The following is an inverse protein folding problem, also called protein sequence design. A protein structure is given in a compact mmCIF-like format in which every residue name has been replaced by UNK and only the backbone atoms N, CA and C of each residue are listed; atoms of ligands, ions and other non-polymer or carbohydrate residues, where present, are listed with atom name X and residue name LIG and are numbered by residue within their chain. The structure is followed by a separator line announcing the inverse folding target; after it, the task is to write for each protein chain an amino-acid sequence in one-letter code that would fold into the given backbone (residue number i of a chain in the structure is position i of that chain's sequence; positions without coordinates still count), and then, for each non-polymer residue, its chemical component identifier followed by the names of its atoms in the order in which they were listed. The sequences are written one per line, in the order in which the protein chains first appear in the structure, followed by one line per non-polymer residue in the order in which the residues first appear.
data_IF_905490199359
#
_entry.id   IF_905490199359
#
_cell.length_a   1.000
_cell.length_b   1.000
_cell.length_c   1.000
_cell.angle_alpha   90.00
_cell.angle_beta   90.00
_cell.angle_gamma   90.00
#
_symmetry.space_group_name_H-M   'P 1'
#
loop_
_entity.id
_entity.type
_entity.pdbx_description
1 polymer ?
#
# COMPACT_ATOMS: atom_id res chain seq x y z
N UNK A 1 16.49 44.74 23.53
CA UNK A 1 17.22 43.81 23.91
C UNK A 1 16.46 42.35 24.39
N UNK A 2 16.73 41.34 23.64
CA UNK A 2 16.11 39.79 24.37
C UNK A 2 17.00 39.39 23.36
N UNK A 3 18.17 38.25 24.20
CA UNK A 3 18.72 37.45 23.87
C UNK A 3 18.22 36.23 23.25
N UNK A 4 17.84 35.44 22.06
CA UNK A 4 17.59 34.05 22.26
C UNK A 4 18.77 33.19 21.96
N UNK A 5 18.92 32.02 22.79
CA UNK A 5 19.91 31.40 22.68
C UNK A 5 19.84 30.43 21.39
N UNK A 6 21.07 29.96 21.03
CA UNK A 6 21.64 28.69 20.92
C UNK A 6 21.45 28.20 19.67
N UNK A 7 22.21 28.27 18.43
CA UNK A 7 22.31 27.73 17.46
C UNK A 7 22.10 25.73 18.00
N UNK A 8 21.51 24.86 17.95
CA UNK A 8 22.14 23.93 17.69
C UNK A 8 22.36 22.72 16.43
N UNK A 9 23.71 22.81 16.46
CA UNK A 9 24.07 21.99 15.30
C UNK A 9 23.92 20.44 15.80
N UNK A 10 23.22 19.62 14.70
CA UNK A 10 23.05 18.31 14.96
C UNK A 10 24.51 17.23 14.64
N UNK A 11 25.12 16.88 15.78
CA UNK A 11 26.25 16.05 15.54
C UNK A 11 25.99 15.17 14.75
N UNK A 12 27.05 14.77 13.94
CA UNK A 12 27.07 13.88 12.62
C UNK A 12 27.27 12.79 13.18
N UNK A 13 26.01 11.81 13.26
CA UNK A 13 25.96 10.61 13.59
C UNK A 13 26.46 9.88 12.56
N UNK A 14 27.43 8.99 12.36
CA UNK A 14 27.96 7.78 11.79
C UNK A 14 25.93 6.93 11.56
N UNK A 15 25.30 7.73 10.12
CA UNK A 15 24.21 6.64 9.60
C UNK A 15 24.71 5.50 8.84
N UNK A 16 24.88 4.47 9.43
CA UNK A 16 24.82 3.34 8.31
C UNK A 16 23.73 3.40 7.50
N UNK A 17 24.67 3.55 6.45
CA UNK A 17 23.74 3.65 5.02
C UNK A 17 22.72 2.86 5.44
N UNK A 18 21.51 3.28 5.14
CA UNK A 18 20.04 2.35 5.23
C UNK A 18 19.82 2.17 3.95
N UNK A 19 19.44 0.62 4.11
CA UNK A 19 19.61 0.07 2.18
C UNK A 19 18.73 0.82 1.64
N UNK A 20 19.18 1.00 0.60
CA UNK A 20 18.56 1.89 -0.56
C UNK A 20 17.03 1.47 -0.32
N UNK A 21 16.20 2.43 -0.46
CA UNK A 21 14.50 2.40 -0.15
C UNK A 21 14.17 1.22 -1.29
N UNK A 22 13.83 0.28 -1.10
CA UNK A 22 13.38 -1.10 -2.44
C UNK A 22 11.98 -0.09 -2.73
N UNK A 23 11.69 0.40 -3.61
CA UNK A 23 10.18 0.60 -4.76
C UNK A 23 9.68 -1.05 -4.55
N UNK A 24 8.97 -1.48 -3.89
CA UNK A 24 8.04 -2.73 -3.80
C UNK A 24 7.48 -3.03 -4.77
N UNK A 25 6.94 -1.69 -5.95
CA UNK A 25 5.44 -1.92 -6.64
C UNK A 25 6.24 -2.16 -8.20
N UNK A 26 7.65 -1.65 -7.94
CA UNK A 26 8.65 -1.47 -9.35
C UNK A 26 9.20 -3.08 -9.22
N UNK A 27 9.88 -3.75 -7.55
CA UNK A 27 10.14 -5.19 -7.61
C UNK A 27 9.06 -5.96 -7.84
N UNK A 28 7.84 -5.99 -7.68
CA UNK A 28 6.86 -6.67 -8.09
C UNK A 28 6.66 -6.85 -9.53
N UNK A 29 6.57 -5.53 -10.16
CA UNK A 29 5.87 -5.28 -11.52
C UNK A 29 7.53 -5.90 -12.83
N UNK A 30 8.46 -5.68 -11.89
CA UNK A 30 9.92 -6.32 -12.96
C UNK A 30 9.86 -8.24 -12.32
N UNK A 31 9.55 -8.75 -10.86
CA UNK A 31 9.40 -9.82 -11.45
C UNK A 31 7.96 -10.84 -11.84
N UNK A 32 6.46 -10.01 -11.70
CA UNK A 32 5.71 -10.58 -11.96
C UNK A 32 5.68 -11.72 -13.47
N UNK A 33 6.38 -11.10 -14.50
CA UNK A 33 6.42 -12.32 -15.89
C UNK A 33 6.86 -12.81 -15.38
N UNK A 34 8.14 -12.92 -14.93
CA UNK A 34 9.10 -14.36 -14.83
C UNK A 34 8.09 -15.70 -13.17
N UNK A 35 7.59 -14.91 -12.62
CA UNK A 35 6.75 -15.71 -11.86
C UNK A 35 5.23 -16.17 -12.37
N UNK A 36 4.79 -15.48 -13.19
CA UNK A 36 3.58 -16.06 -13.81
C UNK A 36 4.36 -17.15 -15.09
N UNK A 37 4.98 -17.07 -16.12
CA UNK A 37 6.24 -17.96 -16.67
C UNK A 37 6.54 -19.33 -16.65
N UNK A 38 6.81 -18.97 -14.83
CA UNK A 38 7.29 -20.29 -14.02
C UNK A 38 5.41 -21.06 -13.69
N UNK A 39 4.60 -20.10 -13.46
CA UNK A 39 3.53 -20.85 -13.24
C UNK A 39 3.06 -21.49 -14.65
N UNK A 40 3.09 -21.08 -15.49
CA UNK A 40 2.59 -21.27 -16.90
C UNK A 40 2.96 -22.80 -17.15
N UNK A 41 4.60 -22.49 -16.75
CA UNK A 41 5.57 -24.16 -17.35
C UNK A 41 5.20 -24.93 -16.49
N UNK A 42 4.32 -25.06 -15.48
CA UNK A 42 4.04 -25.95 -14.38
C UNK A 42 5.21 -26.05 -12.99
N UNK A 43 5.91 -24.67 -12.67
CA UNK A 43 7.51 -24.74 -12.44
C UNK A 43 6.97 -23.94 -10.67
N UNK A 44 6.10 -24.40 -10.31
CA UNK A 44 4.66 -23.61 -9.57
C UNK A 44 5.77 -23.39 -8.07
N UNK A 45 6.59 -25.15 -7.92
CA UNK A 45 7.77 -24.78 -6.68
C UNK A 45 8.31 -23.65 -6.54
N UNK A 46 9.31 -23.36 -7.91
CA UNK A 46 9.94 -22.17 -8.33
C UNK A 46 9.61 -20.90 -8.13
N UNK A 47 8.28 -21.17 -8.69
CA UNK A 47 7.36 -19.51 -8.91
C UNK A 47 7.23 -19.45 -7.61
N UNK A 48 6.93 -20.03 -6.16
CA UNK A 48 6.19 -20.12 -4.82
C UNK A 48 8.11 -19.49 -4.10
N UNK A 49 9.07 -20.52 -4.43
CA UNK A 49 10.04 -20.20 -3.67
C UNK A 49 10.39 -18.55 -4.31
N UNK A 50 10.64 -17.89 -5.62
CA UNK A 50 10.76 -17.07 -5.87
C UNK A 50 9.97 -15.55 -5.49
N UNK A 51 8.57 -16.18 -5.33
CA UNK A 51 7.42 -15.19 -4.91
C UNK A 51 7.79 -15.23 -3.61
N UNK A 52 7.93 -15.67 -2.54
CA UNK A 52 8.47 -15.69 -1.34
C UNK A 52 9.38 -15.00 -1.07
N UNK A 53 10.47 -14.81 -1.72
CA UNK A 53 12.12 -14.25 -1.53
C UNK A 53 11.80 -12.70 -2.17
N UNK A 54 10.71 -12.48 -3.20
CA UNK A 54 10.03 -11.01 -3.07
C UNK A 54 10.10 -10.56 -1.70
N UNK A 55 9.15 -11.12 -0.69
CA UNK A 55 8.99 -10.33 0.52
C UNK A 55 10.41 -9.67 1.33
N UNK A 56 10.06 -8.33 1.36
CA UNK A 56 11.12 -7.94 2.29
C UNK A 56 11.24 -8.63 3.68
N UNK A 57 12.44 -8.86 4.22
CA UNK A 57 12.35 -9.35 5.75
C UNK A 57 11.69 -8.51 6.85
N UNK A 58 11.57 -7.18 6.91
CA UNK A 58 10.89 -6.18 7.44
C UNK A 58 10.37 -5.49 6.55
N UNK A 59 9.00 -5.25 7.24
CA UNK A 59 7.54 -4.79 6.19
C UNK A 59 7.75 -3.29 6.52
N UNK A 60 8.26 -2.34 5.57
CA UNK A 60 8.08 -0.91 5.76
C UNK A 60 7.48 -0.13 7.08
N UNK A 61 8.28 0.98 7.56
CA UNK A 61 7.20 1.27 8.33
C UNK A 61 6.11 2.39 7.91
N UNK A 62 5.29 2.54 8.20
CA UNK A 62 4.69 3.57 8.27
C UNK A 62 4.53 5.14 8.86
N UNK A 63 4.90 5.86 7.85
CA UNK A 63 5.47 7.47 7.84
C UNK A 63 4.04 8.26 7.63
N UNK A 64 3.80 8.71 8.68
CA UNK A 64 2.61 10.29 8.56
C UNK A 64 2.95 11.52 8.51
N UNK A 65 4.53 11.58 8.50
CA UNK A 65 4.88 12.92 9.31
C UNK A 65 4.81 13.69 7.73
N UNK A 66 4.74 14.21 6.62
CA UNK A 66 4.13 14.90 5.51
C UNK A 66 3.86 14.07 5.15
N UNK A 67 3.20 15.27 3.64
CA UNK A 67 2.10 14.71 2.95
C UNK A 67 3.19 13.53 1.42
N UNK A 68 4.18 13.35 1.64
CA UNK A 68 5.16 12.73 0.68
C UNK A 68 5.56 11.74 1.53
N UNK A 69 5.48 11.28 2.57
CA UNK A 69 6.12 10.02 3.32
C UNK A 69 4.76 9.15 3.40
N UNK A 70 3.53 9.85 3.93
CA UNK A 70 2.13 9.49 3.92
C UNK A 70 1.44 8.85 2.52
N UNK A 71 2.03 9.67 1.18
CA UNK A 71 1.45 8.36 0.08
C UNK A 71 2.66 7.67 -0.10
N UNK A 72 3.77 7.74 0.32
CA UNK A 72 4.61 6.35 0.18
C UNK A 72 4.55 5.80 1.42
N UNK A 73 4.17 5.45 2.51
CA UNK A 73 3.23 5.26 2.88
C UNK A 73 2.27 3.33 2.65
N UNK A 74 1.53 4.30 1.54
CA UNK A 74 0.60 3.78 1.04
C UNK A 74 1.21 3.39 -0.12
N UNK A 75 1.91 3.77 -1.02
CA UNK A 75 2.85 2.85 -2.41
C UNK A 75 3.25 1.83 -1.86
N UNK A 76 3.89 1.77 -0.10
CA UNK A 76 4.72 0.76 0.04
C UNK A 76 3.68 -0.35 0.67
N UNK A 77 2.20 -0.04 0.83
CA UNK A 77 1.25 -1.28 1.16
C UNK A 77 0.98 -1.55 0.28
N UNK A 78 0.97 -0.74 -1.28
CA UNK A 78 0.37 -1.40 -2.31
C UNK A 78 1.17 -2.46 -2.54
N UNK A 79 2.63 -1.82 -2.62
CA UNK A 79 3.89 -2.71 -3.03
C UNK A 79 3.32 -4.45 -2.40
N UNK A 80 3.34 -3.77 -0.98
CA UNK A 80 3.61 -5.13 -0.35
C UNK A 80 2.05 -6.05 -0.41
N UNK A 81 0.95 -5.39 -0.71
CA UNK A 81 -0.07 -6.25 -1.19
C UNK A 81 0.09 -7.22 -2.36
N UNK A 82 0.48 -6.21 -3.62
CA UNK A 82 1.05 -6.81 -4.73
C UNK A 82 2.09 -8.32 -4.15
N UNK A 83 2.80 -7.87 -3.55
CA UNK A 83 3.74 -9.40 -3.54
C UNK A 83 3.05 -10.45 -2.76
N UNK A 84 2.24 -10.11 -1.40
CA UNK A 84 1.42 -10.84 -0.63
C UNK A 84 0.34 -11.87 -1.96
N UNK A 85 0.17 -10.82 -2.58
CA UNK A 85 -0.85 -11.49 -4.02
C UNK A 85 -0.29 -12.59 -5.00
N UNK A 86 1.04 -12.37 -5.12
CA UNK A 86 1.76 -13.08 -6.15
C UNK A 86 2.21 -13.94 -5.26
N UNK A 87 2.75 -14.39 -3.92
CA UNK A 87 2.94 -15.39 -2.97
C UNK A 87 1.07 -15.99 -3.13
N UNK A 88 0.43 -15.73 -3.66
CA UNK A 88 -1.06 -16.42 -2.47
C UNK A 88 -1.19 -16.86 -3.97
N UNK A 89 -1.14 -16.23 -5.09
CA UNK A 89 -1.29 -17.10 -6.46
C UNK A 89 -0.09 -18.19 -6.96
N UNK A 90 1.30 -17.78 -6.56
CA UNK A 90 2.00 -19.25 -6.89
C UNK A 90 1.73 -19.91 -5.36
N UNK A 91 1.49 -20.00 -4.42
CA UNK A 91 1.17 -20.92 -3.17
C UNK A 91 -0.36 -21.94 -3.55
N UNK A 92 -1.47 -20.77 -4.19
CA UNK A 92 -2.72 -21.61 -4.53
C UNK A 92 -1.96 -22.41 -6.09
N UNK A 93 -1.34 -22.40 -6.71
CA UNK A 93 -0.62 -23.23 -8.26
C UNK A 93 0.54 -24.26 -7.67
N UNK A 94 0.85 -24.65 -6.52
CA UNK A 94 1.22 -25.78 -5.93
C UNK A 94 -0.04 -26.25 -5.11
N UNK A 95 -0.99 -26.01 -5.41
CA UNK A 95 -1.42 -26.27 -4.13
C UNK A 95 -1.79 -26.28 -2.71
N UNK A 96 -1.18 -25.84 -1.79
CA UNK A 96 -0.58 -24.84 -0.73
C UNK A 96 -1.99 -24.35 -0.67
N UNK A 97 -3.13 -24.20 -0.61
CA UNK A 97 -4.26 -23.35 -0.50
C UNK A 97 -4.55 -22.66 1.01
N UNK A 98 -3.72 -23.46 1.89
CA UNK A 98 -3.64 -22.93 3.24
C UNK A 98 -2.56 -21.63 3.45
N UNK A 99 -1.48 -21.80 2.77
CA UNK A 99 -0.56 -20.69 2.84
C UNK A 99 -1.24 -19.48 2.20
N UNK A 100 -1.87 -19.91 0.57
CA UNK A 100 -2.62 -19.10 -0.12
C UNK A 100 -3.42 -17.96 0.83
N UNK A 101 -4.38 -18.82 1.86
CA UNK A 101 -4.97 -18.15 2.27
C UNK A 101 -4.64 -17.25 3.73
N UNK A 102 -3.26 -18.00 4.06
CA UNK A 102 -2.46 -16.89 5.10
C UNK A 102 -1.91 -15.63 4.52
N UNK A 103 -1.50 -15.67 3.30
CA UNK A 103 -0.46 -14.60 2.32
C UNK A 103 -1.96 -13.97 2.16
N UNK A 104 -2.79 -13.92 1.48
CA UNK A 104 -4.36 -13.24 1.18
C UNK A 104 -4.68 -12.39 2.87
N UNK A 105 -4.21 -13.00 3.72
CA UNK A 105 -4.95 -12.76 5.27
C UNK A 105 -3.78 -11.41 5.56
N UNK A 106 -2.39 -11.70 5.74
CA UNK A 106 -1.03 -10.92 5.85
C UNK A 106 -1.41 -9.80 4.98
N UNK A 107 -1.64 -10.22 3.57
CA UNK A 107 -2.17 -8.72 2.51
C UNK A 107 -3.69 -7.84 3.39
N UNK A 108 -4.13 -8.20 3.46
CA UNK A 108 -5.36 -7.73 4.67
C UNK A 108 -5.05 -7.17 6.03
N UNK A 109 -4.43 -7.79 6.45
CA UNK A 109 -3.75 -7.20 8.07
C UNK A 109 -2.91 -6.00 7.62
N UNK A 110 -1.92 -5.98 6.63
CA UNK A 110 -1.26 -4.61 6.28
C UNK A 110 -1.45 -3.99 5.95
N UNK A 111 -2.99 -3.94 5.03
CA UNK A 111 -3.43 -2.68 4.40
C UNK A 111 -4.75 -1.97 5.59
N UNK A 112 -5.03 -2.74 6.39
CA UNK A 112 -5.40 -2.39 8.14
C UNK A 112 -4.78 -2.06 8.66
N UNK A 113 -3.83 -2.39 8.86
CA UNK A 113 -2.84 -1.42 9.33
C UNK A 113 -2.23 -0.10 9.47
N UNK A 114 -1.93 -0.14 8.19
CA UNK A 114 -1.42 1.15 7.46
C UNK A 114 -2.82 2.17 7.20
N UNK A 115 -4.16 1.79 7.51
CA UNK A 115 -4.71 2.73 7.79
C UNK A 115 -5.38 2.63 9.15
N UNK A 116 -5.40 2.74 10.14
CA UNK A 116 -4.90 2.28 11.40
C UNK A 116 -4.13 3.58 11.88
N UNK A 117 -3.17 3.31 11.13
CA UNK A 117 -1.76 4.42 11.50
C UNK A 117 -2.03 5.46 10.71
N UNK A 118 -2.66 5.53 9.23
CA UNK A 118 -3.11 6.80 8.00
C UNK A 118 -3.95 7.29 9.44
N UNK A 119 -5.56 6.95 10.34
CA UNK A 119 -6.13 8.26 10.53
C UNK A 119 -5.77 9.06 11.42
N UNK A 120 -4.55 8.95 12.04
CA UNK A 120 -3.51 9.09 13.22
C UNK A 120 -2.45 9.90 12.71
N UNK A 121 -2.75 9.85 11.45
CA UNK A 121 -0.90 10.49 10.97
C UNK A 121 -1.07 12.16 11.33
N UNK A 122 0.68 12.52 12.13
CA UNK A 122 0.51 13.90 12.24
C UNK A 122 -0.06 14.92 11.53
N UNK A 123 0.42 14.75 10.39
CA UNK A 123 0.30 15.71 8.97
C UNK A 123 -1.41 16.18 8.68
N UNK A 124 -2.15 14.92 9.15
CA UNK A 124 -3.67 15.18 8.83
C UNK A 124 -4.14 16.37 9.76
N UNK A 125 -3.52 15.80 11.30
CA UNK A 125 -3.83 17.07 12.27
C UNK A 125 -3.12 18.39 11.77
N UNK A 126 -1.60 18.18 11.39
CA UNK A 126 -1.05 19.95 11.19
C UNK A 126 -2.10 20.39 10.34
N UNK A 127 -2.55 19.40 9.33
CA UNK A 127 -3.26 20.80 8.56
C UNK A 127 -4.39 20.93 8.77
N UNK A 128 -5.22 20.28 9.49
CA UNK A 128 -6.85 20.75 10.07
C UNK A 128 -6.03 22.03 11.40
N UNK A 129 -5.52 21.56 11.61
CA UNK A 129 -4.66 23.07 12.58
C UNK A 129 -4.43 24.24 11.98
N UNK A 130 -3.56 24.07 11.28
CA UNK A 130 -3.08 25.65 10.00
C UNK A 130 -4.17 25.92 9.31
N UNK A 131 -5.22 24.85 8.77
CA UNK A 131 -6.66 25.30 8.05
C UNK A 131 -7.89 26.60 9.33
N UNK A 132 -7.64 25.97 10.35
CA UNK A 132 -8.64 26.90 11.32
C UNK A 132 -7.69 27.81 11.79
N UNK A 133 -6.47 27.77 12.34
CA UNK A 133 -5.80 29.17 12.13
C UNK A 133 -5.16 29.91 11.61
N UNK A 134 -5.89 29.61 10.22
CA UNK A 134 -5.73 30.42 8.89
C UNK A 134 -7.37 31.16 9.15
N UNK A 135 -8.08 30.29 9.21
CA UNK A 135 -9.74 30.66 9.39
C UNK A 135 -9.91 32.03 10.54
N UNK A 136 -9.43 31.53 11.47
CA UNK A 136 -9.40 32.56 12.28
C UNK A 136 -8.35 34.34 12.20
N UNK A 137 -7.58 34.00 11.81
CA UNK A 137 -6.55 35.24 11.59
C UNK A 137 -7.22 36.09 10.63
N UNK A 138 -7.87 35.33 9.66
CA UNK A 138 -8.17 36.44 8.27
C UNK A 138 -9.71 36.85 8.91
N UNK A 139 -10.21 36.12 9.66
CA UNK A 139 -11.32 36.74 9.81
C UNK A 139 -11.33 37.86 10.98
N UNK A 140 -10.26 37.80 11.89
CA UNK A 140 -10.05 38.86 12.95
C UNK A 140 -9.21 39.51 12.06
N UNK A 141 -8.53 39.75 10.71
CA UNK A 141 -7.73 40.88 10.78
C UNK A 141 -7.43 41.54 8.92
N UNK A 142 -8.64 40.62 8.11
CA UNK A 142 -8.96 41.43 6.96
C UNK A 142 -9.20 42.73 6.86
N UNK A 143 -10.38 43.20 8.37
CA UNK A 143 -10.84 44.69 8.48
C UNK A 143 -10.05 44.99 9.39
N UNK A 144 -9.52 44.53 9.88
CA UNK A 144 -8.40 45.48 10.97
C UNK A 144 -7.55 45.85 10.27
N UNK A 145 -6.92 45.12 8.93
CA UNK A 145 -5.93 45.86 7.91
C UNK A 145 -6.31 47.24 7.10
N UNK A 146 -7.79 46.87 6.76
CA UNK A 146 -8.19 48.40 5.93
C UNK A 146 -8.44 49.48 7.19
N UNK A 147 -8.62 49.23 8.43
CA UNK A 147 -9.30 49.80 9.56
C UNK A 147 -7.71 50.71 9.75
N UNK A 148 -6.74 49.81 10.27
CA UNK A 148 -5.30 50.30 10.03
C UNK A 148 -4.46 51.36 9.12
N UNK A 149 -4.63 50.52 7.73
CA UNK A 149 -4.25 51.48 6.58
C UNK A 149 -4.61 52.64 6.49
N UNK A 150 -6.20 52.91 6.58
CA UNK A 150 -6.91 54.18 6.77
C UNK A 150 -6.37 55.18 7.75
N UNK A 151 -6.42 54.60 9.03
CA UNK A 151 -5.38 55.43 9.67
C UNK A 151 -4.30 56.00 9.88
N UNK A 152 -3.51 55.12 9.29
CA UNK A 152 -1.94 55.26 9.46
C UNK A 152 -1.71 56.47 8.04
N UNK A 153 -2.68 56.22 6.76
CA UNK A 153 -2.73 57.16 5.87
C UNK A 153 -3.25 58.30 6.02
N UNK A 154 -4.33 58.53 6.80
CA UNK A 154 -4.57 59.81 7.34
C UNK A 154 -3.23 60.39 8.30
N UNK A 155 -3.07 59.72 9.11
CA UNK A 155 -2.30 60.44 10.08
C UNK A 155 -0.95 61.10 8.84
N UNK A 156 -0.37 60.18 8.21
CA UNK A 156 0.72 60.50 7.70
C UNK A 156 0.04 62.11 6.52
N UNK A 157 -0.90 61.69 6.58
CA UNK A 157 -1.86 63.36 5.49
C UNK A 157 -1.42 64.42 6.30
N UNK A 158 -2.12 64.14 7.38
CA UNK A 158 -2.30 65.33 8.28
C UNK A 158 -0.89 65.99 8.88
N UNK A 159 0.07 65.10 8.99
CA UNK A 159 1.71 65.24 9.16
C UNK A 159 2.33 65.92 8.48
N UNK A 160 2.04 65.83 7.04
CA UNK A 160 2.40 66.55 5.81
C UNK A 160 1.87 67.48 5.36
N UNK A 161 0.23 67.72 5.79
CA UNK A 161 -0.47 69.32 5.90
C UNK A 161 0.43 70.23 7.27
N UNK A 162 0.70 69.66 7.87
CA UNK A 162 1.35 70.12 9.14
C UNK A 162 3.09 70.70 8.94
N UNK A 163 3.47 70.11 8.22
CA UNK A 163 4.80 70.35 7.41
C UNK A 163 4.70 71.67 6.41
N UNK A 164 3.84 71.30 5.55
CA UNK A 164 3.81 72.21 4.18
C UNK A 164 3.21 73.51 4.52
N UNK A 165 2.01 73.29 5.58
CA UNK A 165 1.00 74.51 5.83
C UNK A 165 1.95 75.52 6.76
N UNK A 166 3.17 75.57 6.96
CA UNK A 166 3.18 76.14 8.43
C UNK A 166 2.38 76.50 9.70
N UNK A 167 1.66 75.60 9.96
CA UNK A 167 0.41 75.61 10.36
C UNK A 167 0.92 75.39 11.95
N UNK A 168 0.91 76.69 12.81
CA UNK A 168 1.75 76.32 14.56
C UNK A 168 0.81 75.83 15.24
N UNK A 169 1.09 74.65 15.43
CA UNK A 169 0.09 73.67 16.50
C UNK A 169 0.41 74.47 17.99
N UNK A 170 -1.01 75.09 18.83
CA UNK A 170 -0.84 75.01 20.11
C UNK A 170 0.19 74.23 21.04
N UNK A 171 0.53 74.21 22.22
CA UNK A 171 1.04 73.39 23.50
C UNK A 171 0.29 72.18 23.27
N UNK A 172 -1.08 72.48 23.17
CA UNK A 172 -2.12 71.07 23.74
C UNK A 172 -2.13 70.52 22.16
N UNK A 173 -2.42 70.99 21.35
CA UNK A 173 -2.49 70.41 20.00
C UNK A 173 -1.65 69.89 19.76
N UNK A 174 -0.02 70.08 20.27
CA UNK A 174 1.82 69.51 19.48
C UNK A 174 1.53 68.09 20.58
N UNK A 175 1.04 68.21 21.87
CA UNK A 175 0.55 67.30 22.55
C UNK A 175 0.01 65.89 22.29
N UNK A 176 -1.44 66.41 21.79
CA UNK A 176 -1.99 65.22 21.50
C UNK A 176 -1.13 64.69 19.99
N UNK A 177 -0.73 65.38 19.26
CA UNK A 177 -0.51 65.11 18.09
C UNK A 177 0.90 64.05 17.78
N UNK A 178 1.60 64.30 19.13
CA UNK A 178 2.86 63.46 19.45
C UNK A 178 2.01 62.28 20.18
N UNK A 179 0.98 62.51 20.95
CA UNK A 179 0.51 60.57 21.52
C UNK A 179 -0.32 60.07 20.51
N UNK A 180 -0.80 60.66 19.18
CA UNK A 180 -0.88 59.91 18.39
C UNK A 180 -0.54 59.23 17.53
N UNK A 181 0.64 60.13 17.16
CA UNK A 181 1.95 59.60 16.50
C UNK A 181 2.76 58.37 17.03
N UNK A 182 2.90 57.94 18.74
CA UNK A 182 3.12 57.33 19.48
C UNK A 182 2.33 56.34 18.98
N UNK A 183 1.29 56.11 19.02
CA UNK A 183 -0.19 54.86 18.43
C UNK A 183 0.07 54.72 17.12
N UNK A 184 0.28 55.94 16.31
CA UNK A 184 0.45 55.54 14.93
C UNK A 184 1.78 54.70 14.68
N UNK A 185 2.43 54.91 15.27
CA UNK A 185 4.00 53.89 15.62
C UNK A 185 3.87 52.72 15.77
N UNK A 186 2.84 52.20 16.86
CA UNK A 186 2.35 50.87 16.93
C UNK A 186 1.47 50.27 15.98
N UNK A 187 0.84 51.31 15.51
CA UNK A 187 -0.56 50.41 14.26
C UNK A 187 -0.11 50.14 13.41
N UNK A 188 1.33 50.94 12.65
CA UNK A 188 1.78 50.56 11.72
C UNK A 188 2.82 49.52 12.21
N UNK A 189 3.31 49.01 13.10
CA UNK A 189 4.02 47.55 13.32
C UNK A 189 2.55 46.26 13.22
N UNK A 190 1.74 47.02 13.68
CA UNK A 190 0.76 45.47 13.89
C UNK A 190 0.35 45.22 12.07
N UNK A 191 -0.25 46.36 11.29
CA UNK A 191 -0.12 46.44 10.26
C UNK A 191 0.77 45.63 9.18
N UNK A 192 2.05 45.82 9.72
CA UNK A 192 3.44 45.15 8.44
C UNK A 192 3.15 43.73 9.62
N UNK A 193 2.54 43.22 10.77
CA UNK A 193 2.65 42.02 10.45
C UNK A 193 1.35 41.55 10.26
N UNK A 194 0.66 42.21 10.16
CA UNK A 194 -0.77 41.51 9.45
C UNK A 194 -0.80 41.48 7.80
N UNK A 195 -0.12 42.41 7.46
CA UNK A 195 0.44 42.58 5.82
C UNK A 195 1.46 41.79 5.58
N UNK A 196 2.04 41.22 6.30
CA UNK A 196 2.78 40.16 5.63
C UNK A 196 1.95 38.33 6.05
N UNK A 197 1.82 38.68 7.15
CA UNK A 197 0.47 36.82 7.78
C UNK A 197 -0.35 36.85 6.71
N UNK A 198 -1.27 37.95 6.32
CA UNK A 198 -2.61 37.72 5.80
C UNK A 198 -2.38 36.47 4.31
N UNK A 199 -1.57 37.18 3.32
CA UNK A 199 -1.50 36.50 2.17
C UNK A 199 -1.34 34.99 2.78
N UNK A 200 -0.53 34.67 3.47
CA UNK A 200 -0.08 33.16 3.77
C UNK A 200 -1.11 32.51 4.35
N UNK A 201 -1.97 32.88 5.48
CA UNK A 201 -3.09 32.57 5.89
C UNK A 201 -4.37 32.09 4.87
N UNK A 202 -4.45 33.29 4.07
CA UNK A 202 -5.73 33.25 2.62
C UNK A 202 -4.90 32.12 2.08
N UNK A 203 -3.61 31.88 1.23
CA UNK A 203 -3.05 30.81 0.42
C UNK A 203 -3.43 29.63 1.54
N UNK A 204 -3.42 29.37 2.71
CA UNK A 204 -3.33 28.46 3.58
C UNK A 204 -5.05 28.03 3.48
N UNK A 205 -5.74 28.67 3.32
CA UNK A 205 -7.11 28.59 3.91
C UNK A 205 -7.97 27.87 2.03
N UNK A 206 -7.45 28.69 0.37
CA UNK A 206 -7.46 28.32 -0.55
C UNK A 206 -6.97 26.63 -1.32
N UNK A 207 -5.72 26.53 -0.43
CA UNK A 207 -5.19 25.19 -0.69
C UNK A 207 -5.56 24.15 0.53
N UNK A 208 -6.46 24.42 1.60
CA UNK A 208 -6.88 23.50 2.78
C UNK A 208 -7.81 22.64 1.61
N UNK A 209 -9.01 22.77 0.89
CA UNK A 209 -9.78 22.12 0.79
C UNK A 209 -8.63 21.04 -0.54
N UNK A 210 -8.12 21.66 -1.00
CA UNK A 210 -6.95 20.11 -2.37
C UNK A 210 -6.02 19.62 -0.77
N UNK A 211 -5.86 20.12 -0.21
CA UNK A 211 -4.74 19.10 0.91
C UNK A 211 -5.89 17.62 1.06
N UNK A 212 -6.96 18.33 1.95
CA UNK A 212 -8.13 17.70 2.49
C UNK A 212 -8.63 16.32 1.46
N UNK A 213 -8.94 17.08 0.32
CA UNK A 213 -9.36 15.96 -0.80
C UNK A 213 -8.52 15.13 -1.05
N UNK A 214 -7.02 15.69 -1.17
CA UNK A 214 -5.95 14.31 -1.34
C UNK A 214 -6.20 13.32 0.00
N UNK A 215 -6.07 13.79 1.04
CA UNK A 215 -6.29 12.58 2.18
C UNK A 215 -7.00 11.62 2.26
N UNK A 216 -8.42 12.30 1.90
CA UNK A 216 -9.67 11.73 1.51
C UNK A 216 -9.42 10.86 0.53
N UNK A 217 -8.84 10.82 -0.57
CA UNK A 217 -8.53 10.34 -2.14
C UNK A 217 -7.34 8.90 -1.21
N UNK A 218 -6.79 9.48 -0.88
CA UNK A 218 -5.71 8.48 -0.07
C UNK A 218 -6.37 7.20 0.84
N UNK A 219 -7.19 7.85 1.57
CA UNK A 219 -7.94 6.92 2.52
C UNK A 219 -8.33 6.23 1.86
N UNK A 220 -9.67 6.37 1.19
CA UNK A 220 -10.45 5.61 0.16
C UNK A 220 -9.81 4.60 -0.26
N UNK A 221 -8.19 4.84 -0.87
CA UNK A 221 -7.56 4.10 -1.65
C UNK A 221 -7.03 3.18 -0.83
N UNK A 222 -6.58 3.07 0.18
CA UNK A 222 -6.32 2.05 1.62
C UNK A 222 -7.70 1.41 1.91
N UNK A 223 -8.87 2.07 2.21
CA UNK A 223 -9.77 1.08 2.20
C UNK A 223 -9.95 0.07 0.98
N UNK A 224 -10.22 0.59 -0.56
CA UNK A 224 -9.76 -0.61 -1.95
C UNK A 224 -9.24 -1.25 -1.32
N UNK A 225 -7.68 -1.27 -1.17
CA UNK A 225 -6.83 -1.91 -1.07
C UNK A 225 -7.66 -3.30 0.19
N UNK A 226 -8.03 -3.02 1.53
CA UNK A 226 -8.40 -3.89 2.27
C UNK A 226 -9.54 -4.90 1.44
N UNK A 227 -10.71 -3.99 1.13
CA UNK A 227 -11.79 -4.83 0.31
C UNK A 227 -11.34 -5.87 -0.50
N UNK A 228 -10.09 -5.53 -1.82
CA UNK A 228 -9.73 -6.44 -2.72
C UNK A 228 -9.12 -7.45 -1.94
N UNK A 229 -8.38 -7.00 -0.50
CA UNK A 229 -7.67 -8.75 0.00
C UNK A 229 -8.74 -9.42 0.72
N UNK A 230 -9.37 -8.93 1.70
CA UNK A 230 -10.84 -9.58 1.98
C UNK A 230 -11.76 -10.30 1.65
N UNK A 231 -11.91 -9.90 -0.20
CA UNK A 231 -12.55 -10.66 -1.57
C UNK A 231 -11.93 -11.40 -1.43
N UNK A 232 -10.37 -11.26 -1.98
CA UNK A 232 -9.50 -12.59 -1.81
C UNK A 232 -9.15 -14.00 -0.99
N UNK A 233 -9.42 -13.64 0.17
CA UNK A 233 -8.84 -13.95 1.48
C UNK A 233 -10.11 -15.08 1.59
N UNK A 234 -11.15 -14.44 1.11
CA UNK A 234 -12.90 -15.36 1.47
C UNK A 234 -12.90 -16.38 0.13
N UNK A 235 -12.20 -15.86 -1.31
CA UNK A 235 -12.09 -16.75 -2.14
C UNK A 235 -11.46 -17.93 -1.96
N UNK A 236 -10.14 -17.71 -1.28
CA UNK A 236 -8.85 -18.68 -1.32
C UNK A 236 -9.44 -19.34 0.16
N UNK A 237 -10.58 -19.36 1.23
CA UNK A 237 -10.96 -20.08 2.24
C UNK A 237 -12.19 -20.81 1.85
N UNK A 238 -12.67 -20.64 0.25
CA UNK A 238 -14.22 -20.59 -0.05
C UNK A 238 -13.19 -22.30 -0.94
N UNK A 239 -12.08 -22.28 -1.60
CA UNK A 239 -11.62 -23.12 -2.30
C UNK A 239 -11.20 -24.09 -1.01
N UNK A 240 -10.26 -23.71 -0.15
CA UNK A 240 -10.22 -24.76 0.83
C UNK A 240 -11.46 -25.58 1.83
N UNK A 241 -12.63 -24.51 1.64
CA UNK A 241 -13.75 -25.22 2.01
C UNK A 241 -14.28 -26.58 1.09
N UNK A 242 -14.18 -26.06 -0.24
CA UNK A 242 -14.99 -27.33 -0.87
C UNK A 242 -14.11 -28.13 -0.95
N UNK A 243 -12.88 -28.50 -1.18
CA UNK A 243 -11.68 -29.07 -1.01
C UNK A 243 -12.14 -30.45 0.32
N UNK A 244 -12.22 -29.54 1.42
CA UNK A 244 -12.29 -30.62 2.38
C UNK A 244 -13.51 -31.21 2.33
N UNK A 245 -14.26 -31.18 1.51
CA UNK A 245 -15.95 -31.17 1.04
C UNK A 245 -15.68 -32.50 0.00
N UNK A 246 -14.97 -32.49 -0.67
CA UNK A 246 -14.62 -33.29 -1.55
C UNK A 246 -14.15 -34.42 -1.14
N UNK A 247 -13.42 -35.10 -0.23
CA UNK A 247 -13.11 -36.23 0.57
C UNK A 247 -14.59 -37.04 0.68
N UNK A 248 -15.34 -35.78 1.04
CA UNK A 248 -16.63 -36.72 1.69
C UNK A 248 -17.50 -36.59 0.63
N UNK A 249 -17.68 -36.29 -0.13
CA UNK A 249 -18.05 -36.25 -1.64
C UNK A 249 -17.33 -37.24 -2.15
N UNK A 250 -16.39 -37.40 -2.63
CA UNK A 250 -16.11 -39.08 -2.93
C UNK A 250 -16.18 -39.81 -2.47
N UNK A 251 -16.32 -40.53 -1.38
CA UNK A 251 -17.21 -41.10 -0.43
C UNK A 251 -19.02 -41.48 -0.21
N UNK A 252 -19.26 -40.56 -0.70
CA UNK A 252 -20.81 -40.08 -1.01
C UNK A 252 -21.00 -40.76 -2.21
N UNK A 253 -20.38 -40.37 -3.33
CA UNK A 253 -20.83 -40.34 -5.04
C UNK A 253 -20.36 -41.74 -5.20
N UNK A 254 -18.78 -42.72 -4.55
CA UNK A 254 -18.73 -43.48 -5.29
C UNK A 254 -19.23 -45.04 -4.58
N UNK A 255 -20.66 -44.72 -4.98
CA UNK A 255 -21.46 -46.00 -4.43
C UNK A 255 -20.85 -47.46 -5.00
N UNK A 256 -19.83 -47.99 -5.11
CA UNK A 256 -19.54 -49.14 -6.03
C UNK A 256 -19.31 -49.61 -5.30
N UNK A 257 -18.41 -49.16 -4.26
CA UNK A 257 -17.70 -50.37 -2.82
C UNK A 257 -17.50 -50.59 -1.52
N UNK A 258 -17.96 -51.30 -1.07
CA UNK A 258 -18.38 -51.67 0.63
C UNK A 258 -17.35 -50.74 1.73
N UNK A 259 -16.23 -50.03 0.85
CA UNK A 259 -15.22 -49.95 1.67
C UNK A 259 -14.91 -47.99 1.90
N UNK A 260 -14.94 -47.24 3.05
CA UNK A 260 -15.08 -46.01 3.57
C UNK A 260 -13.76 -45.65 2.76
N UNK A 261 -13.32 -44.76 2.22
CA UNK A 261 -11.57 -44.74 2.20
C UNK A 261 -11.47 -43.31 3.34
N UNK A 262 -10.71 -43.66 3.92
CA UNK A 262 -9.93 -43.16 4.96
C UNK A 262 -8.82 -42.06 4.58
N UNK A 263 -8.90 -41.45 5.61
CA UNK A 263 -7.24 -40.58 4.95
C UNK A 263 -7.17 -40.49 3.78
N UNK A 264 -6.30 -38.88 3.87
CA UNK A 264 -5.86 -38.02 2.51
C UNK A 264 -5.30 -39.09 1.85
N UNK A 265 -4.21 -40.11 2.20
CA UNK A 265 -3.07 -41.22 1.13
C UNK A 265 -4.40 -41.41 0.79
N UNK A 266 -5.06 -42.60 1.31
CA UNK A 266 -6.14 -43.25 0.45
C UNK A 266 -7.05 -43.04 -0.50
N UNK A 267 -7.73 -41.69 -0.18
CA UNK A 267 -8.17 -40.98 -1.29
C UNK A 267 -7.31 -40.54 -2.37
N UNK A 268 -6.36 -40.13 -2.18
CA UNK A 268 -4.97 -39.72 -3.28
C UNK A 268 -5.10 -41.04 -4.18
N UNK A 269 -4.92 -41.85 -3.53
CA UNK A 269 -4.73 -43.65 -4.69
C UNK A 269 -6.12 -43.82 -5.38
N UNK A 270 -6.88 -43.58 -4.71
CA UNK A 270 -8.28 -43.73 -5.01
C UNK A 270 -8.58 -42.68 -6.43
N UNK A 271 -8.26 -41.48 -6.56
CA UNK A 271 -8.44 -40.84 -7.25
C UNK A 271 -7.63 -40.88 -8.50
N UNK A 272 -6.51 -41.12 -8.40
CA UNK A 272 -5.37 -41.47 -9.57
C UNK A 272 -5.49 -42.67 -10.08
N UNK A 273 -6.11 -43.51 -9.31
CA UNK A 273 -6.41 -45.60 -10.30
C UNK A 273 -7.51 -45.16 -11.42
N UNK A 274 -8.16 -43.72 -11.73
CA UNK A 274 -8.92 -43.53 -12.67
C UNK A 274 -8.51 -42.22 -13.26
N UNK A 275 -7.64 -42.42 -13.97
CA UNK A 275 -6.81 -40.91 -14.85
C UNK A 275 -7.87 -40.23 -15.52
N UNK A 276 -9.06 -40.43 -15.53
CA UNK A 276 -9.96 -39.90 -16.28
C UNK A 276 -10.48 -38.58 -15.24
N UNK A 277 -10.09 -38.94 -13.43
CA UNK A 277 -10.46 -37.90 -13.01
C UNK A 277 -9.25 -36.38 -12.97
N UNK A 278 -8.71 -36.65 -13.67
CA UNK A 278 -7.04 -35.97 -14.28
C UNK A 278 -7.77 -35.00 -15.04
N UNK A 279 -7.61 -35.91 -16.31
CA UNK A 279 -7.60 -35.54 -17.79
C UNK A 279 -8.91 -34.88 -18.59
N UNK A 280 -9.95 -35.06 -17.24
CA UNK A 280 -11.57 -34.46 -17.34
C UNK A 280 -11.34 -32.72 -16.60
N UNK A 281 -9.85 -32.65 -16.05
CA UNK A 281 -9.92 -31.20 -15.47
C UNK A 281 -9.92 -30.09 -16.14
N UNK A 282 -10.13 -30.36 -17.41
CA UNK A 282 -10.01 -29.31 -18.71
C UNK A 282 -8.28 -29.20 -19.43
N UNK A 283 -7.90 -28.01 -19.04
CA UNK A 283 -6.59 -27.24 -20.05
C UNK A 283 -5.58 -27.69 -18.80
N UNK A 284 -4.33 -28.61 -19.46
CA UNK A 284 -2.85 -28.49 -18.58
C UNK A 284 -2.79 -27.63 -17.22
N UNK A 285 -2.54 -26.72 -17.02
CA UNK A 285 -2.76 -25.38 -15.94
C UNK A 285 -3.71 -26.27 -14.93
N UNK A 286 -5.18 -26.95 -15.01
CA UNK A 286 -6.07 -26.77 -14.11
C UNK A 286 -5.75 -28.28 -13.42
N UNK A 287 -5.26 -29.32 -14.60
CA UNK A 287 -4.52 -30.54 -14.25
C UNK A 287 -2.93 -31.04 -13.27
N UNK A 288 -2.43 -29.65 -13.55
CA UNK A 288 -1.17 -29.42 -12.58
C UNK A 288 -1.51 -29.03 -11.78
N UNK A 289 -2.43 -27.93 -11.31
CA UNK A 289 -3.37 -27.56 -10.22
C UNK A 289 -3.92 -28.72 -9.31
N UNK A 290 -4.26 -29.28 -9.84
CA UNK A 290 -5.03 -30.67 -9.03
C UNK A 290 -4.19 -31.57 -8.59
N UNK A 291 -3.18 -31.83 -9.94
CA UNK A 291 -1.91 -33.13 -9.11
C UNK A 291 -0.94 -32.35 -8.39
N UNK A 292 -0.59 -30.98 -8.07
CA UNK A 292 0.21 -30.39 -7.14
C UNK A 292 -0.29 -30.35 -6.00
N UNK A 293 -2.01 -30.43 -5.65
CA UNK A 293 -2.75 -30.89 -4.89
C UNK A 293 -2.43 -32.08 -3.97
N UNK A 294 -2.54 -32.94 -4.88
CA UNK A 294 -2.77 -34.60 -4.75
C UNK A 294 -1.36 -34.96 -3.90
N UNK A 295 -0.20 -34.10 -4.27
CA UNK A 295 0.99 -33.80 -4.21
C UNK A 295 1.56 -33.23 -2.27
N UNK A 296 0.17 -32.80 -1.95
CA UNK A 296 0.55 -32.11 -0.95
C UNK A 296 -0.67 -32.78 -0.14
N UNK A 297 -1.64 -33.44 -1.03
CA UNK A 297 -2.41 -34.42 0.62
C UNK A 297 -1.67 -35.85 0.79
N UNK A 298 -1.00 -36.42 -0.20
CA UNK A 298 0.37 -36.98 0.06
C UNK A 298 1.83 -37.06 -1.07
N UNK A 299 2.38 -36.45 0.42
CA UNK A 299 4.03 -36.51 -0.30
C UNK A 299 4.68 -37.36 -1.25
N UNK A 300 5.28 -37.36 -2.00
CA UNK A 300 5.94 -38.06 -2.35
C UNK A 300 4.85 -39.60 -3.60
N UNK A 301 4.08 -39.09 -3.60
CA UNK A 301 3.06 -40.12 -4.21
C UNK A 301 3.79 -40.14 -6.03
N UNK A 302 4.52 -41.04 -6.41
CA UNK A 302 4.81 -41.43 -7.85
C UNK A 302 4.32 -40.92 -8.64
N UNK A 303 2.62 -41.68 -8.60
CA UNK A 303 2.02 -41.63 -9.87
C UNK A 303 1.58 -39.90 -10.32
N UNK A 304 1.50 -39.27 -9.08
CA UNK A 304 1.05 -38.15 -9.47
C UNK A 304 2.15 -37.32 -9.62
N UNK A 305 3.31 -37.59 -9.27
CA UNK A 305 4.57 -36.50 -9.68
C UNK A 305 4.92 -37.18 -10.77
N UNK A 306 5.06 -38.71 -11.45
CA UNK A 306 5.13 -38.39 -12.53
C UNK A 306 4.25 -38.27 -13.92
N UNK A 307 2.62 -37.88 -13.12
CA UNK A 307 2.13 -37.49 -14.10
C UNK A 307 1.95 -36.10 -14.72
N UNK A 308 2.46 -35.28 -13.37
CA UNK A 308 2.76 -33.58 -13.36
C UNK A 308 3.94 -33.67 -14.32
N UNK A 309 4.93 -34.30 -13.82
CA UNK A 309 6.61 -34.01 -14.86
C UNK A 309 5.94 -34.62 -16.39
N UNK A 310 4.68 -34.97 -16.33
CA UNK A 310 4.30 -35.52 -18.04
C UNK A 310 4.23 -34.21 -18.81
N UNK A 311 3.22 -33.25 -17.81
CA UNK A 311 2.51 -32.05 -18.42
C UNK A 311 3.62 -30.76 -18.07
N UNK A 312 4.51 -30.75 -17.40
CA UNK A 312 5.98 -29.98 -17.31
C UNK A 312 6.67 -30.41 -18.69
N UNK A 313 6.59 -31.61 -19.39
CA UNK A 313 7.48 -31.94 -20.25
C UNK A 313 6.45 -31.43 -21.90
N UNK A 314 5.27 -31.14 -21.81
CA UNK A 314 4.15 -30.42 -22.92
C UNK A 314 3.64 -32.02 -22.78
N UNK A 315 3.79 -32.88 -22.62
CA UNK A 315 2.72 -33.93 -22.55
C UNK A 315 1.55 -34.11 -21.92
N UNK A 316 0.59 -35.17 -21.96
CA UNK A 316 -0.57 -35.52 -21.62
C UNK A 316 0.11 -35.70 -20.01
N UNK A 317 -1.13 -36.06 -19.02
CA UNK A 317 -0.63 -36.55 -17.59
C UNK A 317 0.06 -38.05 -17.43
N UNK A 318 -1.03 -38.73 -18.47
CA UNK A 318 -0.92 -40.29 -17.99
C UNK A 318 0.01 -40.69 -19.51
N UNK A 319 0.53 -39.91 -20.11
CA UNK A 319 1.20 -40.24 -21.52
C UNK A 319 2.15 -41.77 -20.93
N UNK A 320 2.06 -42.50 -22.24
CA UNK A 320 3.15 -43.56 -22.05
C UNK A 320 4.66 -43.08 -22.21
N UNK A 321 5.50 -43.35 -21.23
CA UNK A 321 7.10 -43.15 -21.73
C UNK A 321 7.33 -43.84 -23.14
N UNK A 322 7.62 -43.23 -24.07
CA UNK A 322 7.82 -43.79 -25.54
C UNK A 322 8.95 -44.92 -25.00
N UNK A 323 8.62 -46.39 -25.47
CA UNK A 323 10.11 -47.70 -25.49
C UNK A 323 11.06 -47.14 -26.28
N UNK A 324 12.55 -47.20 -25.70
CA UNK A 324 13.29 -47.23 -26.44
C UNK A 324 13.22 -48.30 -27.75
N UNK A 325 12.96 -47.63 -28.61
CA UNK A 325 13.42 -48.72 -30.13
C UNK A 325 14.54 -50.04 -29.76
N UNK A 326 13.62 -50.86 -30.21
CA UNK A 326 14.92 -52.54 -30.12
C UNK A 326 15.55 -52.21 -31.12
N UNK A 327 17.28 -51.92 -30.42
CA UNK A 327 18.07 -52.31 -32.28
C UNK A 327 17.69 -53.24 -32.65
N UNK A 328 17.05 -53.36 -33.77
CA UNK A 328 16.88 -54.61 -34.44
C UNK A 328 18.34 -55.28 -34.81
N UNK A 329 18.29 -56.06 -34.31
CA UNK A 329 19.59 -57.26 -34.66
C UNK A 329 19.91 -57.44 -35.91
N UNK A 330 21.32 -56.90 -36.20
CA UNK A 330 21.84 -57.25 -37.26
C UNK A 330 21.88 -58.57 -37.60
N UNK A 331 20.61 -58.87 -38.99
CA UNK A 331 20.65 -60.71 -39.50
C UNK A 331 22.59 -60.42 -40.86
N UNK A 332 23.26 -60.67 -40.14
CA UNK A 332 24.23 -61.71 -41.10
C UNK A 332 23.53 -62.17 -42.12
N UNK A 333 23.82 -61.99 -43.39
CA UNK A 333 23.64 -63.19 -44.65
C UNK A 333 24.54 -61.85 -45.87
#
# INVERSE_FOLDING_TARGET
MRLFPCLLLPAVALVAQAPAKVDLVQRFNTELPLVNQLIKEHKTAEAMAKAQGLLPAEPPRFDGSTMPTLAQSVDDTRGMGALYGLLAKAASATGRWEQAVEAQEKRAQGARATLAEFDKAPIIGQWRKAAQDSKDFVAKNEARKQELEAKVAAFKAEFDEIKSSKKKLTKDEATAFNARGAQISQDEQELAQIAAALPIHQKNLANAPKVFKVIDETRKEVEGLIKTADEAAAKAKKAIASQNDEITQFNTQQVIKKVKIVGKKNWVDAVLRAPENITKQGAPEDQAAFLNRLLVLDPGNALAQKALDNLKAGREAFAKTPKPAKQGGAKKS
#
